data_IF_273617058118
#
_entry.id   IF_273617058118
#
_cell.length_a   1.000
_cell.length_b   1.000
_cell.length_c   1.000
_cell.angle_alpha   90.00
_cell.angle_beta   90.00
_cell.angle_gamma   90.00
#
_symmetry.space_group_name_H-M   'P 1'
#
loop_
_entity.id
_entity.type
_entity.pdbx_description
1 polymer ?
#
# COMPACT_ATOMS: atom_id res chain seq x y z
N UNK A 1 -11.65 3.23 -13.31
CA UNK A 1 -10.27 3.48 -14.59
C UNK A 1 -9.31 4.39 -14.28
N UNK A 2 -8.29 3.83 -14.81
CA UNK A 2 -7.11 5.21 -14.59
C UNK A 2 -6.97 5.19 -16.17
N UNK A 3 -7.14 6.73 -16.73
CA UNK A 3 -6.42 7.23 -18.20
C UNK A 3 -5.81 7.65 -18.48
N UNK A 4 -5.08 8.06 -19.27
CA UNK A 4 -4.05 6.76 -19.83
C UNK A 4 -3.52 6.01 -19.13
N UNK A 5 -3.60 4.58 -19.71
CA UNK A 5 -2.40 3.43 -18.86
C UNK A 5 -1.27 3.29 -19.37
N UNK A 6 -1.07 3.77 -20.55
CA UNK A 6 0.51 3.27 -21.19
C UNK A 6 0.81 4.71 -22.03
N UNK A 7 1.82 5.31 -21.71
CA UNK A 7 2.37 6.90 -22.97
C UNK A 7 3.38 6.42 -23.08
N UNK A 8 4.29 6.14 -24.48
CA UNK A 8 5.05 6.50 -25.06
C UNK A 8 6.35 7.74 -24.53
N UNK A 9 7.17 7.52 -24.16
CA UNK A 9 8.06 8.95 -23.98
C UNK A 9 7.76 9.82 -25.12
N UNK A 10 7.63 11.41 -24.76
CA UNK A 10 7.74 11.96 -26.11
C UNK A 10 6.52 11.80 -27.12
N UNK A 11 5.47 11.20 -26.56
CA UNK A 11 4.43 10.86 -27.28
C UNK A 11 2.76 10.89 -26.94
N UNK A 12 3.16 11.56 -25.34
CA UNK A 12 1.94 12.15 -24.51
C UNK A 12 1.85 13.37 -24.46
N UNK A 13 0.47 14.00 -24.42
CA UNK A 13 -0.24 15.45 -24.14
C UNK A 13 -0.73 15.01 -21.93
N UNK A 14 -0.49 14.25 -21.93
CA UNK A 14 -1.48 13.77 -20.93
C UNK A 14 0.09 13.76 -19.53
N UNK A 15 -0.19 14.34 -18.50
CA UNK A 15 0.58 14.30 -17.03
C UNK A 15 -0.15 14.21 -16.04
N UNK A 16 -0.27 12.80 -15.08
CA UNK A 16 1.06 11.96 -15.23
C UNK A 16 -0.09 10.75 -16.35
N UNK A 17 0.12 9.65 -16.70
CA UNK A 17 -0.33 8.89 -17.22
C UNK A 17 0.47 7.53 -15.93
N UNK A 18 0.02 6.39 -15.96
CA UNK A 18 0.18 5.20 -15.00
C UNK A 18 1.41 4.88 -15.52
N UNK A 19 1.44 4.54 -16.56
CA UNK A 19 3.32 3.95 -16.84
C UNK A 19 3.77 4.35 -17.94
N UNK A 20 4.58 5.04 -18.47
CA UNK A 20 5.44 5.47 -18.91
C UNK A 20 6.15 4.19 -19.23
N UNK A 21 6.75 4.75 -21.11
CA UNK A 21 7.75 3.42 -21.63
C UNK A 21 8.79 4.11 -23.12
N UNK A 22 10.13 3.82 -23.25
CA UNK A 22 10.21 4.02 -24.37
C UNK A 22 10.61 2.64 -24.59
N UNK A 23 11.59 2.79 -26.25
CA UNK A 23 11.85 1.49 -26.52
C UNK A 23 13.08 0.46 -25.56
N UNK A 24 13.28 0.76 -24.99
CA UNK A 24 14.13 -0.20 -23.79
C UNK A 24 13.68 -0.32 -22.26
N UNK A 25 12.87 0.24 -21.46
CA UNK A 25 12.33 0.75 -20.61
C UNK A 25 10.95 1.27 -19.95
N UNK A 26 10.20 0.70 -18.88
CA UNK A 26 9.62 0.89 -17.94
C UNK A 26 9.59 1.80 -17.18
N UNK A 27 8.79 2.81 -17.28
CA UNK A 27 8.98 4.03 -16.07
C UNK A 27 7.54 4.04 -15.07
N UNK A 28 7.22 3.19 -14.05
CA UNK A 28 5.79 3.14 -13.73
C UNK A 28 5.92 3.92 -12.51
N UNK A 29 5.11 4.54 -12.68
CA UNK A 29 4.54 5.86 -11.37
C UNK A 29 4.02 5.19 -9.84
N UNK A 30 3.62 6.60 -9.15
CA UNK A 30 3.37 6.29 -7.71
C UNK A 30 1.98 5.34 -7.98
N UNK A 31 1.28 5.94 -8.35
CA UNK A 31 -0.31 5.32 -9.07
C UNK A 31 -0.12 3.94 -9.30
N UNK A 32 0.62 3.58 -10.21
CA UNK A 32 0.84 2.45 -10.37
C UNK A 32 1.06 1.22 -9.66
N UNK A 33 2.02 1.79 -8.19
CA UNK A 33 2.56 0.93 -7.56
C UNK A 33 1.52 0.68 -6.53
N UNK A 34 0.75 1.72 -5.98
CA UNK A 34 0.13 2.21 -5.28
C UNK A 34 -1.61 0.95 -5.69
N UNK A 35 -2.13 1.34 -7.27
CA UNK A 35 -2.88 0.27 -8.29
C UNK A 35 -2.52 -1.24 -7.68
N UNK A 36 -1.12 -1.55 -8.14
CA UNK A 36 -0.80 -2.76 -8.28
C UNK A 36 -0.75 -3.62 -6.67
N UNK A 37 -0.20 -2.69 -5.74
CA UNK A 37 -0.08 -3.27 -3.87
C UNK A 37 -2.52 -3.58 -3.85
N UNK A 38 -2.65 -3.02 -3.70
CA UNK A 38 -3.71 -3.21 -3.95
C UNK A 38 -4.82 -4.24 -4.82
N UNK A 39 -4.49 -4.29 -5.95
CA UNK A 39 -5.29 -5.47 -7.07
C UNK A 39 -4.58 -6.67 -6.73
N UNK A 40 -3.09 -6.65 -6.27
CA UNK A 40 -2.63 -8.21 -5.82
C UNK A 40 -2.78 -8.52 -4.38
N UNK A 41 -3.37 -7.44 -3.85
CA UNK A 41 -3.88 -7.84 -2.23
C UNK A 41 -5.42 -7.84 -1.92
N UNK A 42 -6.18 -8.14 -2.88
CA UNK A 42 -7.74 -8.22 -2.67
C UNK A 42 -7.91 -9.71 -2.06
N UNK A 43 -9.03 -9.69 -1.41
CA UNK A 43 -9.93 -10.41 -0.50
C UNK A 43 -11.36 -10.80 -0.45
N UNK A 44 -12.16 -11.78 -0.21
CA UNK A 44 -13.43 -12.08 -0.30
C UNK A 44 -13.89 -11.84 1.02
N UNK A 45 -13.16 -11.65 1.69
CA UNK A 45 -14.12 -11.47 3.11
C UNK A 45 -13.05 -9.89 4.16
N UNK A 46 -14.01 -8.86 4.46
CA UNK A 46 -14.20 -7.90 5.05
C UNK A 46 -14.12 -7.75 6.22
N UNK A 47 -12.88 -7.38 7.13
CA UNK A 47 -13.19 -7.40 8.80
C UNK A 47 -12.84 -5.47 8.80
N UNK A 48 -14.15 -4.98 9.49
CA UNK A 48 -13.98 -3.09 9.42
C UNK A 48 -13.21 -2.76 10.68
N UNK A 49 -12.77 -3.80 12.08
CA UNK A 49 -12.60 -3.20 13.33
C UNK A 49 -10.69 -3.74 13.65
N UNK A 50 -10.63 -4.37 12.52
CA UNK A 50 -8.71 -5.19 12.94
C UNK A 50 -7.62 -4.12 12.95
N UNK A 51 -7.92 -3.22 12.15
CA UNK A 51 -6.88 -1.99 12.19
C UNK A 51 -7.75 -0.36 12.13
N UNK A 52 -7.46 0.52 13.38
CA UNK A 52 -7.35 1.63 13.89
C UNK A 52 -6.38 2.69 13.46
N UNK A 53 -6.66 4.08 13.04
CA UNK A 53 -5.68 4.86 13.31
C UNK A 53 -5.71 5.79 14.43
N UNK A 54 -4.95 6.08 15.12
CA UNK A 54 -5.39 6.95 16.46
C UNK A 54 -5.51 8.34 15.91
N UNK A 55 -6.58 8.91 16.61
CA UNK A 55 -7.06 10.50 15.94
C UNK A 55 -7.08 10.71 14.14
N UNK A 56 -7.44 9.28 13.77
CA UNK A 56 -7.65 9.85 12.10
C UNK A 56 -8.59 10.85 12.07
N UNK A 57 -8.44 11.55 10.29
CA UNK A 57 -9.56 11.76 10.26
C UNK A 57 -9.63 11.76 8.43
N UNK A 58 -10.18 12.67 7.84
CA UNK A 58 -10.02 12.10 6.62
C UNK A 58 -9.01 11.75 5.67
N UNK A 59 -8.00 12.33 6.45
CA UNK A 59 -6.57 11.76 5.77
C UNK A 59 -6.02 10.41 5.58
N UNK A 60 -6.54 9.40 6.80
CA UNK A 60 -6.56 8.47 7.10
C UNK A 60 -7.52 7.20 6.61
N UNK A 61 -6.89 5.99 6.29
CA UNK A 61 -7.92 5.21 6.16
C UNK A 61 -7.16 3.37 6.46
N UNK A 62 -8.23 2.72 7.14
CA UNK A 62 -7.70 1.44 6.84
C UNK A 62 -8.42 0.64 6.24
N UNK A 63 -8.49 -0.85 5.87
CA UNK A 63 -8.89 -2.09 5.75
C UNK A 63 -8.39 -3.22 6.05
N UNK A 64 -8.98 -4.32 6.35
CA UNK A 64 -8.61 -5.64 6.56
C UNK A 64 -9.48 -6.42 5.72
N UNK A 65 -8.88 -7.22 4.64
CA UNK A 65 -9.38 -8.49 3.71
C UNK A 65 -8.66 -9.55 3.77
N UNK A 66 -9.21 -10.52 3.98
CA UNK A 66 -9.46 -11.98 3.86
C UNK A 66 -9.05 -12.54 2.62
N UNK A 67 -8.57 -13.57 1.99
CA UNK A 67 -8.15 -13.93 0.76
C UNK A 67 -8.51 -15.66 1.20
N UNK A 68 -9.51 -16.53 1.65
CA UNK A 68 -10.02 -17.38 1.81
C UNK A 68 -9.15 -18.21 1.20
N UNK A 69 -8.83 -18.35 -0.41
CA UNK A 69 -8.46 -18.91 -0.94
C UNK A 69 -7.09 -19.34 -0.63
N UNK A 70 -6.29 -18.02 -1.09
CA UNK A 70 -4.98 -18.05 -0.56
C UNK A 70 -4.84 -18.35 0.97
N UNK A 71 -5.90 -18.19 2.03
CA UNK A 71 -5.55 -18.21 3.43
C UNK A 71 -4.54 -17.08 3.77
N UNK A 72 -4.53 -15.87 3.18
CA UNK A 72 -3.85 -14.59 3.96
C UNK A 72 -5.02 -13.09 3.81
N UNK A 73 -3.80 -13.27 5.08
CA UNK A 73 -4.83 -11.29 5.36
C UNK A 73 -3.73 -10.41 5.12
N UNK A 74 -4.68 -9.75 4.69
CA UNK A 74 -4.50 -8.43 4.40
C UNK A 74 -4.97 -7.07 5.08
N UNK A 75 -4.06 -6.52 5.77
CA UNK A 75 -4.13 -5.35 5.88
C UNK A 75 -3.43 -4.03 5.50
N UNK A 76 -4.87 -3.17 5.30
CA UNK A 76 -4.16 -2.12 4.51
C UNK A 76 -4.07 -0.84 5.50
N UNK A 77 -3.33 0.14 5.36
CA UNK A 77 -3.10 1.59 6.22
C UNK A 77 -2.43 2.35 4.99
N UNK A 78 -3.46 3.36 5.08
CA UNK A 78 -3.31 5.14 4.31
C UNK A 78 -2.73 5.89 5.34
N UNK A 79 -2.26 7.14 5.28
CA UNK A 79 -1.55 7.93 5.62
C UNK A 79 -1.28 9.55 5.10
N UNK A 80 -2.20 9.87 4.56
CA UNK A 80 -2.03 11.31 3.47
C UNK A 80 -1.63 12.47 4.15
N UNK A 81 -1.49 12.29 5.35
CA UNK A 81 -1.03 13.63 6.48
C UNK A 81 0.20 13.59 6.24
N UNK A 82 1.00 14.96 6.49
CA UNK A 82 2.83 15.21 7.03
C UNK A 82 2.94 14.31 8.19
N UNK A 83 1.72 14.63 9.01
CA UNK A 83 2.63 13.31 10.40
C UNK A 83 1.75 11.96 10.24
N UNK A 84 3.36 11.38 10.74
CA UNK A 84 3.34 10.25 11.08
C UNK A 84 2.25 9.75 12.14
N UNK A 85 1.02 8.54 11.62
CA UNK A 85 -0.11 8.18 12.48
C UNK A 85 0.15 7.26 12.72
N UNK A 86 0.25 6.68 14.42
CA UNK A 86 -0.38 5.36 15.33
C UNK A 86 -1.42 4.32 14.98
N UNK A 87 -1.01 3.23 14.38
CA UNK A 87 -2.51 2.33 13.92
C UNK A 87 -2.34 1.12 14.59
N UNK A 88 -3.11 1.20 15.74
CA UNK A 88 -3.36 -0.30 16.30
C UNK A 88 -3.97 -1.25 15.58
N UNK A 89 -3.44 -2.11 15.74
CA UNK A 89 -3.91 -3.73 14.76
C UNK A 89 -4.19 -4.66 15.86
N UNK A 90 -5.89 -5.05 15.91
CA UNK A 90 -5.83 -6.28 16.70
C UNK A 90 -6.58 -7.97 16.27
N UNK A 91 -5.74 -8.41 15.85
CA UNK A 91 -5.96 -9.53 15.98
C UNK A 91 -6.19 -10.97 16.59
N UNK A 92 -6.92 -10.62 17.55
CA UNK A 92 -7.66 -12.03 18.65
C UNK A 92 -8.55 -12.54 18.60
N UNK A 93 -9.05 -12.45 17.44
CA UNK A 93 -10.19 -12.85 16.26
C UNK A 93 -9.72 -14.45 15.63
N UNK A 94 -8.58 -13.96 15.17
CA UNK A 94 -7.53 -14.86 14.28
C UNK A 94 -6.82 -15.99 14.96
N UNK A 95 -6.95 -17.28 14.69
CA UNK A 95 -6.11 -18.10 15.59
C UNK A 95 -4.93 -18.86 14.15
N UNK A 96 -4.06 -19.32 15.57
CA UNK A 96 -2.67 -19.66 14.72
C UNK A 96 -2.02 -18.76 13.72
N UNK A 97 -2.00 -17.32 13.93
CA UNK A 97 -1.01 -16.38 14.07
C UNK A 97 0.23 -16.65 13.33
N UNK A 98 1.17 -16.36 12.22
CA UNK A 98 2.65 -16.60 11.80
C UNK A 98 2.96 -15.59 13.20
N UNK A 99 4.79 -16.11 13.34
CA UNK A 99 5.25 -14.88 14.48
C UNK A 99 5.68 -13.88 13.13
N UNK A 100 5.69 -13.70 12.27
CA UNK A 100 5.82 -13.15 11.25
C UNK A 100 5.34 -12.69 9.77
N UNK A 101 5.65 -11.27 9.61
CA UNK A 101 4.65 -11.26 8.07
C UNK A 101 5.70 -10.12 7.80
N UNK A 102 4.97 -10.06 6.08
CA UNK A 102 5.44 -8.87 5.85
C UNK A 102 4.70 -7.90 5.10
N UNK A 103 5.37 -6.60 5.46
CA UNK A 103 5.08 -5.18 5.09
C UNK A 103 5.62 -4.45 4.25
N UNK A 104 4.52 -4.31 2.90
CA UNK A 104 5.37 -3.43 1.88
C UNK A 104 4.62 -2.33 1.94
N UNK A 105 5.47 -0.82 1.67
CA UNK A 105 5.08 0.19 2.52
C UNK A 105 5.44 0.91 0.81
N UNK A 106 4.96 1.77 0.23
CA UNK A 106 5.09 3.27 -0.39
C UNK A 106 5.36 4.32 0.18
N UNK A 107 6.18 5.59 0.23
CA UNK A 107 5.80 6.60 0.42
C UNK A 107 6.56 7.73 -0.19
N UNK A 108 6.18 9.13 0.26
CA UNK A 108 7.21 9.85 -0.36
C UNK A 108 5.94 11.42 -0.08
N UNK A 109 7.19 12.42 -1.01
CA UNK A 109 6.68 13.62 -0.37
C UNK A 109 5.56 14.11 -1.57
N UNK A 110 4.75 15.08 -0.93
CA UNK A 110 3.52 15.54 -1.86
C UNK A 110 4.28 15.72 -3.71
N UNK A 111 5.32 16.53 -3.59
CA UNK A 111 5.71 17.33 -4.37
C UNK A 111 6.90 16.67 -5.47
N UNK A 112 6.96 15.19 -4.75
CA UNK A 112 8.37 13.99 -5.76
C UNK A 112 7.08 12.94 -6.60
N UNK A 113 7.16 13.01 -7.71
CA UNK A 113 6.94 11.97 -8.76
C UNK A 113 8.01 11.26 -9.20
N UNK A 114 7.51 9.82 -9.59
CA UNK A 114 8.38 9.26 -10.56
C UNK A 114 8.25 9.72 -11.94
N UNK A 115 8.87 9.82 -12.74
CA UNK A 115 9.04 10.45 -13.99
C UNK A 115 10.55 10.01 -15.00
N UNK A 116 10.33 9.67 -16.43
CA UNK A 116 11.62 9.19 -17.12
C UNK A 116 12.92 9.27 -16.56
N UNK A 117 13.16 10.29 -16.19
CA UNK A 117 14.50 10.73 -15.61
C UNK A 117 15.19 10.02 -14.11
N UNK A 118 14.31 9.83 -13.31
CA UNK A 118 14.25 9.35 -11.54
C UNK A 118 13.20 8.56 -11.68
N UNK A 119 13.58 7.80 -10.83
CA UNK A 119 11.80 6.90 -10.07
C UNK A 119 12.59 6.86 -8.55
N UNK A 120 12.28 8.13 -7.90
CA UNK A 120 12.64 7.98 -5.98
C UNK A 120 11.96 7.44 -5.65
N UNK A 121 10.34 6.60 -6.00
CA UNK A 121 9.60 5.96 -5.19
C UNK A 121 9.54 4.64 -5.55
N UNK A 122 9.24 4.19 -4.90
CA UNK A 122 9.10 2.46 -4.78
C UNK A 122 8.92 1.83 -3.54
N UNK A 123 7.93 0.71 -3.72
CA UNK A 123 7.43 0.00 -2.74
C UNK A 123 8.73 -0.84 -1.77
N UNK A 124 8.74 -0.49 -1.14
CA UNK A 124 9.73 -1.04 0.07
C UNK A 124 8.72 -2.23 0.88
N UNK A 125 9.80 -3.60 0.71
CA UNK A 125 8.86 -4.87 2.01
C UNK A 125 10.12 -5.02 2.52
N UNK A 126 9.12 -5.31 3.98
CA UNK A 126 10.07 -5.65 5.44
C UNK A 126 9.30 -7.07 5.91
N UNK A 127 9.94 -7.33 6.65
CA UNK A 127 9.66 -8.31 7.75
C UNK A 127 9.19 -7.54 9.41
N UNK A 128 8.02 -7.60 9.21
CA UNK A 128 7.37 -7.27 10.94
C UNK A 128 6.94 -8.59 11.95
N UNK A 129 7.15 -8.38 12.76
CA UNK A 129 6.85 -9.35 14.08
C UNK A 129 5.12 -9.05 13.97
N UNK A 130 4.24 -10.02 14.19
CA UNK A 130 3.13 -10.14 14.56
C UNK A 130 2.40 -10.75 15.97
N UNK A 131 1.75 -10.02 16.78
CA UNK A 131 1.36 -10.57 17.53
C UNK A 131 -0.31 -10.03 17.85
N UNK A 132 -1.36 -10.43 18.98
CA UNK A 132 -2.63 -10.47 18.91
C UNK A 132 -3.08 -9.00 18.82
N UNK A 133 -2.19 -8.18 19.39
CA UNK A 133 -2.44 -6.80 20.06
C UNK A 133 -1.32 -6.25 18.84
N UNK A 134 -1.14 -4.90 18.65
CA UNK A 134 0.32 -4.86 18.14
C UNK A 134 -0.39 -3.20 17.34
N UNK A 135 1.24 -2.65 17.56
CA UNK A 135 0.96 -1.22 16.64
C UNK A 135 1.75 -1.57 15.89
N UNK A 136 1.67 -0.47 14.41
CA UNK A 136 2.69 0.36 13.50
C UNK A 136 2.54 1.47 13.23
N UNK A 137 3.40 2.10 12.88
CA UNK A 137 3.65 3.69 12.64
C UNK A 137 3.43 3.72 11.35
N UNK A 138 2.04 4.28 10.78
CA UNK A 138 1.83 4.65 9.16
C UNK A 138 3.01 6.06 9.09
N UNK A 139 3.71 5.73 8.24
CA UNK A 139 4.61 6.92 8.15
C UNK A 139 3.90 7.91 6.96
N UNK A 140 4.22 9.47 7.16
CA UNK A 140 3.69 10.50 6.72
C UNK A 140 3.67 10.21 5.19
N UNK A 141 2.34 10.49 4.01
CA UNK A 141 2.48 10.25 3.26
C UNK A 141 2.58 8.50 2.83
N UNK A 142 1.84 7.77 3.10
CA UNK A 142 2.58 6.86 3.05
C UNK A 142 0.82 5.47 3.06
N UNK A 143 1.48 4.36 2.02
CA UNK A 143 0.50 3.53 1.72
C UNK A 143 1.17 1.96 2.09
N UNK A 144 0.55 1.39 3.13
CA UNK A 144 1.20 0.25 3.63
C UNK A 144 0.21 -0.94 3.48
N UNK A 145 0.56 -2.21 3.04
CA UNK A 145 0.20 -3.43 3.14
C UNK A 145 0.92 -4.65 3.90
N UNK A 146 0.39 -4.99 5.26
CA UNK A 146 0.07 -5.89 5.50
C UNK A 146 0.03 -7.11 5.31
N UNK A 147 1.08 -8.20 4.87
CA UNK A 147 0.62 -9.77 4.44
C UNK A 147 0.66 -10.57 5.26
N UNK A 148 -0.32 -11.34 5.57
CA UNK A 148 -0.06 -12.54 6.62
C UNK A 148 -0.94 -13.48 6.52
N UNK A 149 0.29 -14.73 6.17
CA UNK A 149 -0.28 -15.89 5.88
C UNK A 149 -0.64 -16.81 6.82
N UNK A 150 -2.28 -17.29 7.16
CA UNK A 150 -2.66 -17.84 8.16
C UNK A 150 -3.20 -19.63 7.88
#
# INVERSE_FOLDING_TARGET
>A
SYAPLLAKKGQTNWNPDLIYFDNTKVYPTCSYYVQQMFGTTAGDYYYGDVAKVEGADKFQGTSCVLNTEKRELYIKVVNAAAEAKKTAINLSRFKNLPAKATMTTISGQPDVENNYEVQPIAPVTKEVNISKKMNITAEPYSCSVIRIKL
#
